data_IF_320905195071
#
_entry.id   IF_320905195071
#
_cell.length_a   1.000
_cell.length_b   1.000
_cell.length_c   1.000
_cell.angle_alpha   90.00
_cell.angle_beta   90.00
_cell.angle_gamma   90.00
#
_symmetry.space_group_name_H-M   'P 1'
#
loop_
_entity.id
_entity.type
_entity.pdbx_description
1 polymer ?
#
# COMPACT_ATOMS: atom_id res chain seq x y z
N UNK A 1 8.87 -56.89 -8.98
CA UNK A 1 7.87 -55.66 -8.87
C UNK A 1 8.80 -54.54 -8.06
N UNK A 2 9.24 -54.86 -6.86
CA UNK A 2 9.64 -54.51 -5.94
C UNK A 2 11.03 -53.65 -6.29
N UNK A 3 12.01 -54.19 -7.50
CA UNK A 3 12.93 -53.15 -7.82
C UNK A 3 12.46 -52.04 -8.97
N UNK A 4 11.52 -51.89 -9.32
CA UNK A 4 10.75 -50.93 -10.22
C UNK A 4 10.17 -50.17 -9.35
N UNK A 5 9.33 -50.44 -8.47
CA UNK A 5 9.15 -49.50 -7.52
C UNK A 5 10.06 -48.53 -6.24
N UNK A 6 11.15 -48.99 -6.37
CA UNK A 6 12.04 -48.59 -5.41
C UNK A 6 13.06 -47.75 -6.41
N UNK A 7 13.38 -47.75 -7.53
CA UNK A 7 13.72 -46.95 -8.70
C UNK A 7 12.98 -45.90 -8.62
N UNK A 8 11.86 -45.64 -8.76
CA UNK A 8 10.64 -44.53 -8.98
C UNK A 8 10.34 -44.05 -8.10
N UNK A 9 10.47 -44.47 -6.62
CA UNK A 9 10.23 -43.68 -4.95
C UNK A 9 12.26 -43.10 -5.34
N UNK A 10 12.87 -43.13 -5.41
CA UNK A 10 14.14 -42.82 -5.16
C UNK A 10 13.87 -41.03 -6.56
N UNK A 11 13.81 -41.41 -7.58
CA UNK A 11 13.32 -40.54 -9.07
C UNK A 11 12.81 -39.17 -8.45
N UNK A 12 11.34 -39.91 -7.76
CA UNK A 12 10.55 -38.82 -7.08
C UNK A 12 11.03 -38.17 -6.03
N UNK A 13 11.97 -38.99 -4.96
CA UNK A 13 12.20 -37.80 -3.94
C UNK A 13 13.20 -37.34 -4.45
N UNK A 14 14.20 -37.43 -5.12
CA UNK A 14 15.20 -36.59 -5.90
C UNK A 14 14.70 -35.65 -6.58
N UNK A 15 13.62 -35.44 -7.23
CA UNK A 15 12.75 -34.66 -7.73
C UNK A 15 12.43 -33.61 -6.96
N UNK A 16 11.79 -34.32 -5.61
CA UNK A 16 11.36 -33.38 -4.80
C UNK A 16 12.16 -32.39 -3.88
N UNK A 17 13.20 -33.42 -3.84
CA UNK A 17 14.81 -32.49 -3.28
C UNK A 17 15.06 -31.48 -3.94
N UNK A 18 15.25 -31.43 -5.53
CA UNK A 18 15.79 -30.73 -6.53
C UNK A 18 14.42 -29.91 -6.58
N UNK A 19 12.91 -29.84 -6.55
CA UNK A 19 12.59 -28.61 -6.67
C UNK A 19 12.41 -28.06 -5.10
N UNK A 20 12.30 -28.65 -3.85
CA UNK A 20 13.18 -27.63 -2.40
C UNK A 20 14.05 -27.04 -2.97
N UNK A 21 14.52 -27.41 -3.51
CA UNK A 21 16.11 -26.86 -3.39
C UNK A 21 16.03 -25.67 -4.09
N UNK A 22 15.40 -25.49 -4.87
CA UNK A 22 14.99 -24.19 -6.62
C UNK A 22 13.65 -23.83 -6.24
N UNK A 23 13.01 -24.02 -5.31
CA UNK A 23 11.29 -23.71 -5.31
C UNK A 23 11.37 -22.63 -4.00
N UNK A 24 12.31 -22.90 -3.21
CA UNK A 24 12.83 -22.20 -1.89
C UNK A 24 13.28 -20.95 -2.33
N UNK A 25 12.49 -19.65 -2.62
CA UNK A 25 13.40 -18.20 -2.94
C UNK A 25 14.19 -18.27 -1.45
N UNK A 26 15.82 -17.65 -1.35
CA UNK A 26 16.41 -17.17 -0.79
C UNK A 26 15.68 -16.39 0.20
N UNK A 27 15.49 -15.87 1.00
CA UNK A 27 14.99 -15.36 2.67
C UNK A 27 15.76 -14.31 1.65
N UNK A 28 14.64 -13.35 1.25
CA UNK A 28 15.37 -11.70 1.31
C UNK A 28 15.81 -11.17 2.55
N UNK A 29 16.99 -10.74 2.17
CA UNK A 29 17.37 -9.74 3.50
C UNK A 29 15.86 -9.53 4.23
N UNK A 30 16.13 -9.71 5.96
CA UNK A 30 14.94 -9.93 6.60
C UNK A 30 15.44 -8.25 7.61
N UNK A 31 15.50 -7.59 6.42
CA UNK A 31 15.74 -6.05 6.78
C UNK A 31 14.11 -5.58 6.40
N UNK A 32 13.56 -5.56 7.67
CA UNK A 32 12.21 -4.99 7.62
C UNK A 32 11.84 -3.71 6.77
N UNK A 33 11.51 -3.22 5.62
CA UNK A 33 10.98 -2.23 5.17
C UNK A 33 10.00 -1.31 6.02
N UNK A 34 10.81 -0.89 6.56
CA UNK A 34 10.83 0.53 7.51
C UNK A 34 10.08 1.37 6.76
N UNK A 35 8.61 2.12 7.29
CA UNK A 35 8.17 3.76 6.97
C UNK A 35 9.02 4.59 6.20
N UNK A 36 8.97 5.36 5.50
CA UNK A 36 9.86 6.03 4.68
C UNK A 36 10.30 7.51 5.83
N UNK A 37 8.82 7.58 6.14
CA UNK A 37 9.06 8.66 7.64
C UNK A 37 8.08 8.30 8.90
N UNK A 38 8.47 8.21 10.11
CA UNK A 38 7.81 8.07 10.98
C UNK A 38 6.62 8.16 11.47
N UNK A 39 6.45 9.54 11.15
CA UNK A 39 5.14 10.04 11.31
C UNK A 39 5.19 11.30 9.86
N UNK A 40 3.80 10.29 9.11
CA UNK A 40 3.48 11.58 7.93
C UNK A 40 3.15 12.84 8.04
N UNK A 41 2.16 13.06 9.22
CA UNK A 41 1.89 14.82 9.46
C UNK A 41 2.48 15.26 9.72
N UNK A 42 3.99 14.98 10.77
CA UNK A 42 4.33 15.60 11.04
C UNK A 42 6.05 15.52 10.28
N UNK A 43 6.25 15.12 9.02
CA UNK A 43 7.34 14.98 8.34
C UNK A 43 7.14 16.02 7.07
N UNK A 44 8.61 16.74 7.00
CA UNK A 44 8.76 17.83 5.47
C UNK A 44 8.31 17.11 4.37
N UNK A 45 7.63 17.77 3.88
CA UNK A 45 7.46 16.92 2.43
C UNK A 45 8.74 16.48 1.58
N UNK A 46 9.49 16.95 1.71
CA UNK A 46 10.87 16.90 1.62
C UNK A 46 11.83 15.82 1.88
N UNK A 47 11.18 15.44 2.55
CA UNK A 47 11.44 14.32 3.04
C UNK A 47 10.78 12.86 3.02
N UNK A 48 10.17 13.01 2.24
CA UNK A 48 8.87 11.44 1.60
C UNK A 48 9.21 11.42 0.65
N UNK A 49 10.15 10.40 0.16
CA UNK A 49 10.44 10.29 -1.13
C UNK A 49 9.44 10.04 -2.23
N UNK A 50 8.17 9.57 -1.73
CA UNK A 50 7.35 9.09 -2.64
C UNK A 50 5.78 10.10 -3.28
N UNK A 51 6.09 11.15 -2.37
CA UNK A 51 5.05 11.70 -2.97
C UNK A 51 5.56 12.92 -4.30
N UNK A 52 4.70 12.99 -5.35
CA UNK A 52 5.01 13.24 -6.43
C UNK A 52 4.73 15.34 -6.52
N UNK A 53 5.36 15.63 -7.04
CA UNK A 53 5.19 17.18 -7.22
C UNK A 53 3.50 17.66 -7.36
N UNK A 54 3.77 18.69 -6.07
CA UNK A 54 1.98 18.93 -6.57
C UNK A 54 1.94 20.81 -7.46
N UNK A 55 1.42 20.67 -8.14
CA UNK A 55 1.00 21.46 -9.20
C UNK A 55 0.08 22.90 -8.82
N UNK A 56 -0.32 22.73 -7.18
CA UNK A 56 -0.83 23.51 -6.65
C UNK A 56 -0.83 23.99 -5.53
N UNK A 57 0.74 23.53 -5.46
CA UNK A 57 2.00 24.14 -3.92
C UNK A 57 1.05 23.47 -2.50
N UNK A 58 -0.04 23.01 -2.66
CA UNK A 58 -1.15 22.48 -1.35
C UNK A 58 -1.52 20.93 -1.07
N UNK A 59 -0.51 20.57 -0.41
CA UNK A 59 -0.01 19.04 0.59
C UNK A 59 -0.83 18.95 1.29
N UNK A 60 -1.70 17.86 1.67
CA UNK A 60 -2.45 17.66 2.89
C UNK A 60 -2.35 16.49 3.29
N UNK A 61 -1.53 16.29 4.26
CA UNK A 61 -0.96 14.65 4.91
C UNK A 61 -1.79 14.16 5.83
N UNK A 62 -1.98 13.54 5.65
CA UNK A 62 -3.23 12.42 7.08
C UNK A 62 -1.97 11.28 7.75
N UNK A 63 -2.36 10.89 8.70
CA UNK A 63 -1.72 9.76 9.00
C UNK A 63 -1.42 8.67 8.48
N UNK A 64 -1.79 8.24 7.52
CA UNK A 64 -1.43 7.00 6.37
C UNK A 64 -1.24 7.42 5.07
N UNK A 65 -1.72 8.95 4.32
CA UNK A 65 -1.73 9.21 2.99
C UNK A 65 -1.63 10.68 3.03
N UNK A 66 -0.96 11.05 1.87
CA UNK A 66 -1.29 12.39 1.26
C UNK A 66 -1.95 12.82 0.37
N UNK A 67 -2.61 14.19 0.19
CA UNK A 67 -2.51 14.49 -0.91
C UNK A 67 -2.37 15.88 -1.50
N UNK A 68 -2.52 16.05 -2.88
CA UNK A 68 -2.14 17.64 -3.69
C UNK A 68 -3.48 18.04 -3.63
N UNK A 69 -3.73 19.11 -3.22
CA UNK A 69 -5.18 19.53 -3.38
C UNK A 69 -5.45 20.39 -4.55
N UNK A 70 -6.59 20.62 -5.52
CA UNK A 70 -6.97 21.81 -6.36
C UNK A 70 -8.52 22.02 -5.97
N UNK A 71 -7.72 23.09 -5.23
CA UNK A 71 -8.86 24.11 -4.81
C UNK A 71 -10.30 24.88 -6.01
N UNK A 72 -10.04 24.66 -7.33
CA UNK A 72 -10.72 24.84 -8.20
C UNK A 72 -11.41 24.01 -8.60
N UNK A 73 -11.21 22.65 -8.40
CA UNK A 73 -12.07 21.60 -8.77
C UNK A 73 -12.53 20.87 -7.82
N UNK A 74 -12.30 21.03 -6.34
CA UNK A 74 -12.63 20.49 -5.08
C UNK A 74 -12.40 19.03 -5.27
N UNK A 75 -10.92 18.80 -5.87
CA UNK A 75 -10.07 17.36 -6.10
C UNK A 75 -8.55 17.37 -5.61
N UNK A 76 -8.39 15.90 -5.60
CA UNK A 76 -7.42 15.85 -5.24
C UNK A 76 -6.49 15.74 -6.64
N UNK A 77 -5.22 15.85 -7.07
CA UNK A 77 -4.34 15.87 -8.16
C UNK A 77 -3.75 14.55 -8.51
N UNK A 78 -3.14 14.73 -6.62
CA UNK A 78 -2.99 13.24 -6.72
C UNK A 78 -3.33 12.25 -5.54
N UNK A 79 -3.26 11.89 -4.97
CA UNK A 79 -2.94 10.65 -3.80
C UNK A 79 -1.78 9.75 -3.73
N UNK A 80 -1.11 9.60 -2.70
CA UNK A 80 0.01 9.20 -2.47
C UNK A 80 0.30 8.41 -0.99
N UNK A 81 0.25 7.14 -0.66
CA UNK A 81 0.17 6.48 0.58
C UNK A 81 1.42 5.43 0.44
N UNK A 82 2.08 4.83 1.57
CA UNK A 82 2.86 3.93 1.23
C UNK A 82 2.17 2.59 2.14
N UNK A 83 2.96 1.53 1.54
CA UNK A 83 2.44 0.01 1.53
C UNK A 83 3.19 -0.46 2.27
N UNK A 84 3.43 -0.79 3.50
CA UNK A 84 4.56 -1.56 4.41
C UNK A 84 3.87 -2.91 4.36
N UNK A 85 4.90 -4.41 4.56
CA UNK A 85 4.21 -5.35 4.75
C UNK A 85 3.58 -5.99 6.62
N UNK A 86 3.79 -5.02 7.34
CA UNK A 86 3.26 -4.82 8.23
C UNK A 86 1.35 -3.92 8.40
N UNK A 87 1.36 -2.93 7.62
CA UNK A 87 -0.16 -2.58 7.36
C UNK A 87 -0.32 -3.41 6.74
N UNK A 88 -0.02 -3.74 5.92
CA UNK A 88 -1.14 -5.13 4.67
C UNK A 88 -1.18 -6.20 5.66
N UNK A 89 -0.56 -7.03 6.76
CA UNK A 89 -1.29 -7.88 7.62
C UNK A 89 -1.87 -7.59 8.70
N UNK A 90 -1.90 -6.02 9.30
CA UNK A 90 -2.46 -5.53 10.42
C UNK A 90 -3.99 -6.25 10.40
N UNK A 91 -5.14 -6.16 11.53
CA UNK A 91 -5.97 -5.96 11.13
C UNK A 91 -6.76 -4.38 10.48
N UNK A 92 -7.77 -5.01 9.30
CA UNK A 92 -8.53 -3.58 8.84
C UNK A 92 -9.53 -3.65 9.66
N UNK A 93 -9.63 -2.37 9.35
CA UNK A 93 -11.19 -1.21 9.69
C UNK A 93 -12.09 -2.03 8.62
N UNK A 94 -13.46 -2.10 9.22
CA UNK A 94 -14.68 -2.64 7.52
C UNK A 94 -14.80 -1.11 7.54
N UNK A 95 -14.64 -1.29 5.55
CA UNK A 95 -14.87 0.03 5.16
C UNK A 95 -16.79 0.46 5.65
N UNK A 96 -16.98 1.59 6.05
CA UNK A 96 -17.91 2.07 6.03
C UNK A 96 -18.43 3.04 4.97
N UNK A 97 -19.73 3.84 4.62
CA UNK A 97 -20.20 4.32 3.68
C UNK A 97 -20.39 5.83 4.20
N UNK A 98 -19.90 6.25 5.56
CA UNK A 98 -19.68 7.86 5.81
C UNK A 98 -19.05 8.62 5.26
N UNK A 99 -19.10 9.08 4.03
CA UNK A 99 -18.26 10.42 3.19
C UNK A 99 -18.04 11.50 3.83
N UNK A 100 -17.76 12.11 3.98
CA UNK A 100 -17.79 13.52 5.02
C UNK A 100 -16.76 14.60 3.81
N UNK A 101 -16.65 15.85 4.15
CA UNK A 101 -16.13 16.72 4.27
C UNK A 101 -14.89 16.51 4.62
N UNK A 102 -13.47 16.93 4.14
CA UNK A 102 -12.57 16.97 4.69
C UNK A 102 -12.10 18.09 5.85
N UNK A 103 -11.56 18.31 6.96
CA UNK A 103 -11.75 18.92 7.90
C UNK A 103 -10.33 19.63 7.86
N UNK A 104 -9.10 18.80 7.20
CA UNK A 104 -8.05 19.60 7.31
C UNK A 104 -8.38 20.38 6.15
N UNK A 105 -9.03 20.91 5.01
CA UNK A 105 -9.22 21.28 4.30
C UNK A 105 -9.93 22.98 4.62
N UNK A 106 -8.80 23.94 4.97
CA UNK A 106 -9.29 25.33 5.08
C UNK A 106 -10.77 26.27 4.89
N UNK A 107 -11.18 25.67 3.40
CA UNK A 107 -12.23 26.10 2.63
C UNK A 107 -13.31 25.17 2.04
N UNK A 108 -13.62 24.98 1.29
CA UNK A 108 -14.70 23.91 0.90
C UNK A 108 -13.93 22.94 0.89
N UNK A 109 -14.78 21.39 0.59
CA UNK A 109 -14.57 20.17 0.26
C UNK A 109 -16.05 19.97 -0.63
N UNK A 110 -15.45 19.13 -1.61
CA UNK A 110 -17.29 18.20 -1.87
C UNK A 110 -17.81 17.68 -0.71
N UNK A 111 -19.21 17.30 -1.13
CA UNK A 111 -20.07 16.96 0.02
C UNK A 111 -20.90 16.05 -0.73
N UNK A 112 -21.18 15.22 0.36
CA UNK A 112 -22.63 13.64 -0.23
C UNK A 112 -23.19 14.28 -1.22
N UNK A 113 -23.78 15.49 -1.04
CA UNK A 113 -24.77 15.90 -1.68
C UNK A 113 -24.09 16.13 -3.28
N UNK A 114 -23.24 16.78 -3.51
CA UNK A 114 -22.65 16.92 -4.91
C UNK A 114 -22.59 15.77 -5.63
N UNK A 115 -22.01 14.72 -4.92
CA UNK A 115 -22.15 13.49 -5.44
C UNK A 115 -23.59 12.69 -5.69
N UNK A 116 -24.96 12.90 -4.97
CA UNK A 116 -25.89 12.54 -4.66
C UNK A 116 -26.64 12.45 -6.30
N UNK A 117 -26.78 11.57 -6.93
CA UNK A 117 -27.82 11.63 -8.60
C UNK A 117 -26.71 12.70 -9.69
N UNK A 118 -25.84 12.68 -9.36
CA UNK A 118 -25.02 12.95 -10.70
C UNK A 118 -24.45 12.06 -11.58
N UNK A 119 -24.93 10.56 -11.54
CA UNK A 119 -25.11 9.21 -12.92
C UNK A 119 -25.88 8.13 -12.36
#
# INVERSE_FOLDING_TARGET
MLSKVGIFSLILGGLFFLFQKFSNPSPLPDEPVTADVPNLESANENEIFYLPTSTTGKIIKHKYYALSWDEKHELAEWVAYELTRDRLKSHWVERTNDFRPDPDIPTKSAEPADYKRSG
#
